data_IF_588034018405
#
_entry.id   IF_588034018405
#
_cell.length_a   1.000
_cell.length_b   1.000
_cell.length_c   1.000
_cell.angle_alpha   90.00
_cell.angle_beta   90.00
_cell.angle_gamma   90.00
#
_symmetry.space_group_name_H-M   'P 1'
#
loop_
_entity.id
_entity.type
_entity.pdbx_description
1 polymer ?
#
# COMPACT_ATOMS: atom_id res chain seq x y z
N UNK A 1 11.18 43.03 50.58
CA UNK A 1 12.71 43.26 50.65
C UNK A 1 12.90 42.89 49.38
N UNK A 2 13.11 43.75 48.46
CA UNK A 2 14.23 44.42 47.92
C UNK A 2 14.53 43.96 46.27
N UNK A 3 13.94 44.34 45.08
CA UNK A 3 14.21 45.26 44.23
C UNK A 3 15.16 45.49 43.63
N UNK A 4 15.27 45.26 42.17
CA UNK A 4 16.14 46.27 41.10
C UNK A 4 15.91 45.16 39.79
N UNK A 5 14.86 45.58 39.09
CA UNK A 5 15.91 46.57 37.99
C UNK A 5 16.80 46.48 37.12
N UNK A 6 16.61 46.16 35.80
CA UNK A 6 16.26 47.02 34.18
C UNK A 6 18.02 47.67 33.69
N UNK A 7 17.84 47.00 32.93
CA UNK A 7 18.45 47.95 31.57
C UNK A 7 18.17 47.28 30.39
N UNK A 8 17.54 48.27 29.28
CA UNK A 8 17.24 48.62 28.17
C UNK A 8 18.73 48.80 27.38
N UNK A 9 19.16 48.72 26.30
CA UNK A 9 19.79 49.62 25.12
C UNK A 9 19.58 49.05 24.02
N UNK A 10 18.77 49.95 23.02
CA UNK A 10 18.60 50.47 22.06
C UNK A 10 19.90 50.70 20.76
N UNK A 11 20.37 50.20 20.03
CA UNK A 11 20.54 50.87 18.86
C UNK A 11 20.34 50.24 17.86
N UNK A 12 19.94 50.65 16.68
CA UNK A 12 19.67 51.90 15.56
C UNK A 12 20.78 52.15 14.75
N UNK A 13 20.01 52.39 13.61
CA UNK A 13 20.38 53.21 11.98
C UNK A 13 21.04 51.76 11.19
N UNK A 14 21.89 51.75 9.65
CA UNK A 14 21.06 52.93 8.83
C UNK A 14 20.50 52.46 7.51
N UNK A 15 19.64 52.89 6.95
CA UNK A 15 19.37 52.87 5.20
C UNK A 15 20.85 53.73 4.89
N UNK A 16 21.24 52.42 3.58
CA UNK A 16 21.85 53.34 2.45
C UNK A 16 21.04 53.04 1.53
N UNK A 17 20.47 53.78 0.93
CA UNK A 17 20.18 53.69 -0.36
C UNK A 17 20.95 54.55 -1.59
N UNK A 18 21.57 53.95 -3.00
CA UNK A 18 21.93 54.28 -3.36
C UNK A 18 21.33 54.05 -4.88
N UNK A 19 20.54 54.92 -5.36
CA UNK A 19 20.00 54.83 -7.02
C UNK A 19 21.22 55.10 -7.85
N UNK A 20 21.12 54.58 -9.07
CA UNK A 20 21.93 55.28 -10.33
C UNK A 20 21.04 54.61 -11.52
N UNK A 21 20.90 55.62 -12.36
CA UNK A 21 20.32 55.88 -13.26
C UNK A 21 21.28 55.79 -14.66
N UNK A 22 20.31 55.12 -15.53
CA UNK A 22 20.64 55.27 -16.78
C UNK A 22 21.68 55.31 -18.15
N UNK A 23 21.37 55.02 -18.82
CA UNK A 23 22.05 55.32 -20.38
C UNK A 23 21.58 54.44 -21.35
N UNK A 24 20.68 54.89 -22.66
CA UNK A 24 19.64 54.01 -23.52
C UNK A 24 21.09 53.97 -24.35
N UNK A 25 20.76 53.08 -25.25
CA UNK A 25 21.32 52.97 -26.48
C UNK A 25 20.63 51.66 -27.01
N UNK A 26 19.72 52.20 -28.16
CA UNK A 26 19.21 51.99 -29.59
C UNK A 26 20.12 51.22 -30.27
N UNK A 27 19.52 49.57 -30.56
CA UNK A 27 20.29 49.49 -32.28
C UNK A 27 18.88 48.35 -32.47
N UNK A 28 17.93 48.57 -33.40
CA UNK A 28 17.46 47.70 -34.24
C UNK A 28 18.27 46.79 -35.05
N UNK A 29 18.33 45.80 -35.04
CA UNK A 29 18.87 44.65 -35.90
C UNK A 29 17.25 43.69 -36.49
N UNK A 30 16.66 43.87 -36.93
CA UNK A 30 15.64 42.77 -37.55
C UNK A 30 15.59 41.49 -38.25
N UNK A 31 15.80 41.05 -37.37
CA UNK A 31 16.43 39.51 -38.54
C UNK A 31 15.29 38.27 -38.75
N UNK A 32 14.25 38.71 -39.70
CA UNK A 32 13.47 37.71 -40.23
C UNK A 32 14.09 36.52 -40.30
N UNK A 33 13.79 35.43 -38.93
CA UNK A 33 13.84 34.00 -39.80
C UNK A 33 12.57 33.36 -39.81
N UNK A 34 12.01 33.22 -41.21
CA UNK A 34 11.41 32.60 -41.03
C UNK A 34 11.06 31.00 -40.46
N UNK A 35 11.01 30.70 -39.49
CA UNK A 35 11.27 29.32 -38.85
C UNK A 35 9.92 28.25 -38.95
N UNK A 36 10.16 27.71 -39.88
CA UNK A 36 9.46 26.47 -40.12
C UNK A 36 8.82 25.63 -38.66
N UNK A 37 8.03 26.04 -38.34
CA UNK A 37 6.84 24.94 -37.35
C UNK A 37 6.87 23.63 -37.74
N UNK A 38 8.09 22.84 -37.44
CA UNK A 38 8.33 21.49 -37.50
C UNK A 38 7.77 20.70 -36.26
N UNK A 39 6.10 20.37 -36.57
CA UNK A 39 5.30 19.34 -35.93
C UNK A 39 6.47 18.77 -34.94
N UNK A 40 6.32 18.50 -34.03
CA UNK A 40 7.23 17.54 -33.21
C UNK A 40 6.48 16.06 -33.44
N UNK A 41 7.28 15.23 -33.82
CA UNK A 41 7.07 13.94 -34.51
C UNK A 41 6.31 12.99 -32.98
N UNK A 42 4.92 12.37 -33.60
CA UNK A 42 4.01 11.66 -32.88
C UNK A 42 5.00 10.93 -32.27
N UNK A 43 4.71 10.55 -30.83
CA UNK A 43 5.38 9.32 -30.38
C UNK A 43 5.02 7.98 -30.95
N UNK A 44 4.62 7.93 -32.31
CA UNK A 44 3.59 6.62 -32.53
C UNK A 44 4.64 5.35 -32.66
N UNK A 45 4.20 4.48 -32.23
CA UNK A 45 4.83 3.16 -32.27
C UNK A 45 6.11 2.89 -32.96
N UNK A 46 7.09 3.01 -32.62
CA UNK A 46 7.96 2.81 -33.28
C UNK A 46 8.87 1.43 -33.54
N UNK A 47 7.99 0.88 -34.23
CA UNK A 47 8.67 -0.70 -34.52
C UNK A 47 9.83 -1.01 -33.53
N UNK A 48 9.77 -2.33 -32.72
CA UNK A 48 11.60 -2.83 -32.40
C UNK A 48 12.17 -3.14 -33.53
N UNK A 49 13.17 -2.39 -33.95
CA UNK A 49 14.49 -3.01 -34.87
C UNK A 49 15.15 -3.94 -34.68
N UNK A 50 15.21 -5.37 -34.24
CA UNK A 50 15.95 -6.30 -33.99
C UNK A 50 17.09 -5.91 -33.47
N UNK A 51 17.82 -4.78 -33.49
CA UNK A 51 19.15 -4.44 -33.41
C UNK A 51 19.57 -3.33 -32.64
N UNK A 52 18.76 -2.93 -31.92
CA UNK A 52 19.05 -2.52 -30.26
C UNK A 52 19.59 -3.48 -29.13
N UNK A 53 20.70 -2.94 -28.33
CA UNK A 53 20.64 -3.80 -27.21
C UNK A 53 19.04 -3.69 -26.20
N UNK A 54 18.83 -5.29 -26.09
CA UNK A 54 17.67 -5.08 -24.93
C UNK A 54 17.23 -4.44 -23.89
N UNK A 55 17.02 -3.11 -23.56
CA UNK A 55 17.42 -2.25 -22.40
C UNK A 55 16.92 -3.81 -21.67
N UNK A 56 17.83 -4.30 -20.63
CA UNK A 56 17.49 -5.56 -19.40
C UNK A 56 16.82 -4.90 -18.07
N UNK A 57 16.76 -4.04 -17.96
CA UNK A 57 16.92 -3.10 -16.98
C UNK A 57 15.69 -2.87 -16.31
N UNK A 58 15.07 -3.38 -15.36
CA UNK A 58 13.74 -3.06 -14.88
C UNK A 58 13.76 -2.56 -13.27
N UNK A 59 12.95 -1.59 -13.02
CA UNK A 59 12.79 -0.73 -11.81
C UNK A 59 11.50 -1.04 -11.22
N UNK A 60 11.31 -2.08 -9.51
CA UNK A 60 9.96 -2.27 -9.13
C UNK A 60 9.84 -1.48 -8.24
N UNK A 61 9.10 -0.81 -7.67
CA UNK A 61 9.12 -0.67 -6.20
C UNK A 61 8.03 -1.75 -5.62
N UNK A 62 8.32 -2.35 -4.50
CA UNK A 62 7.39 -2.74 -3.83
C UNK A 62 6.87 -2.65 -2.28
N UNK A 63 5.36 -2.31 -1.69
CA UNK A 63 5.31 -2.37 -0.85
C UNK A 63 4.79 -3.77 0.23
N UNK A 64 5.00 -4.61 -0.53
CA UNK A 64 5.01 -5.91 -0.18
C UNK A 64 6.35 -6.26 0.57
N UNK A 65 6.61 -6.52 1.74
CA UNK A 65 7.69 -6.95 2.52
C UNK A 65 8.80 -7.23 1.86
N UNK A 66 9.94 -7.04 2.20
CA UNK A 66 11.12 -7.48 1.01
C UNK A 66 11.17 -8.92 1.59
N UNK A 67 11.46 -9.26 2.54
CA UNK A 67 11.73 -10.76 2.78
C UNK A 67 10.68 -11.69 1.96
N UNK A 68 9.74 -11.55 1.20
CA UNK A 68 8.35 -11.96 0.70
C UNK A 68 8.51 -11.92 -0.96
N UNK A 69 8.80 -10.51 -0.97
CA UNK A 69 8.74 -10.04 -2.57
C UNK A 69 10.38 -9.85 -3.38
N UNK A 70 11.57 -10.01 -2.17
CA UNK A 70 12.79 -9.88 -2.57
C UNK A 70 13.31 -11.10 -3.72
N UNK A 71 12.95 -12.39 -2.85
CA UNK A 71 13.53 -13.60 -3.09
C UNK A 71 12.22 -13.94 -4.77
N UNK A 72 11.24 -13.45 -5.00
CA UNK A 72 10.42 -13.85 -5.48
C UNK A 72 11.17 -12.93 -6.77
N UNK A 73 11.07 -11.48 -6.58
CA UNK A 73 11.77 -10.63 -7.63
C UNK A 73 13.00 -10.95 -8.33
N UNK A 74 14.26 -11.42 -7.59
CA UNK A 74 14.99 -11.66 -8.07
C UNK A 74 15.46 -13.26 -9.13
N UNK A 75 14.60 -14.19 -8.28
CA UNK A 75 14.73 -15.38 -9.35
C UNK A 75 13.50 -15.22 -11.04
N UNK A 76 12.53 -14.45 -10.53
CA UNK A 76 12.03 -13.96 -12.16
C UNK A 76 12.67 -12.90 -12.96
N UNK A 77 13.59 -12.36 -12.51
CA UNK A 77 14.65 -11.29 -13.14
C UNK A 77 15.77 -12.62 -13.52
N UNK A 78 16.35 -13.31 -13.28
CA UNK A 78 16.98 -14.14 -13.14
C UNK A 78 16.26 -14.89 -14.51
N UNK A 79 15.45 -15.21 -14.46
CA UNK A 79 14.62 -16.62 -15.32
C UNK A 79 14.40 -15.61 -16.92
N UNK A 80 14.64 -14.41 -16.57
CA UNK A 80 13.96 -13.48 -17.50
C UNK A 80 15.05 -12.55 -18.30
N UNK A 81 16.25 -13.34 -17.67
CA UNK A 81 17.30 -12.17 -18.09
C UNK A 81 17.28 -10.90 -17.68
N UNK A 82 16.81 -10.57 -16.50
CA UNK A 82 16.25 -8.53 -16.82
C UNK A 82 17.24 -8.47 -15.65
N UNK A 83 17.75 -7.16 -15.29
CA UNK A 83 18.58 -6.61 -14.34
C UNK A 83 17.41 -5.68 -13.20
N UNK A 84 17.08 -6.45 -12.47
CA UNK A 84 16.49 -6.38 -11.28
C UNK A 84 16.94 -4.93 -10.62
N UNK A 85 16.25 -3.47 -10.82
CA UNK A 85 16.06 -2.34 -8.96
C UNK A 85 15.01 -1.98 -8.76
N UNK A 86 15.02 -2.84 -7.60
CA UNK A 86 13.92 -2.86 -6.83
C UNK A 86 14.54 -1.74 -5.77
N UNK A 87 13.05 -0.86 -5.54
CA UNK A 87 12.57 0.08 -3.91
C UNK A 87 11.70 -1.06 -3.04
N UNK A 88 11.70 -1.01 -2.25
CA UNK A 88 10.91 -1.31 -1.07
C UNK A 88 10.58 -0.30 -0.17
N UNK A 89 9.46 -0.54 0.20
CA UNK A 89 8.69 0.60 1.42
C UNK A 89 9.28 0.26 3.05
N UNK A 90 9.11 0.90 3.57
CA UNK A 90 9.37 0.94 5.10
C UNK A 90 7.93 0.68 5.81
N UNK A 91 8.21 -0.11 7.31
CA UNK A 91 7.45 -0.47 7.54
C UNK A 91 6.66 0.74 8.23
N UNK A 92 7.22 1.97 9.36
CA UNK A 92 6.83 2.89 9.29
C UNK A 92 5.84 3.78 8.24
N UNK A 93 6.50 4.14 6.65
CA UNK A 93 5.07 4.27 5.91
C UNK A 93 4.64 3.29 5.20
N UNK A 94 4.64 2.16 5.42
CA UNK A 94 4.41 1.45 4.68
C UNK A 94 3.19 1.67 3.52
N UNK A 95 3.07 1.48 2.18
CA UNK A 95 1.92 1.46 0.88
C UNK A 95 2.35 3.06 0.50
N UNK A 96 1.99 3.52 1.72
CA UNK A 96 1.97 5.55 1.65
C UNK A 96 3.00 5.98 1.18
N UNK A 97 4.41 5.70 1.55
CA UNK A 97 5.61 6.19 1.61
C UNK A 97 6.11 5.99 -0.30
N UNK A 98 5.71 4.88 -0.62
CA UNK A 98 5.78 4.81 -1.90
C UNK A 98 4.47 5.10 -3.59
N UNK A 99 3.12 5.32 -2.72
CA UNK A 99 2.45 5.65 -3.51
C UNK A 99 2.64 6.79 -3.43
N UNK A 100 2.98 8.06 -2.45
CA UNK A 100 3.44 9.09 -2.61
C UNK A 100 4.62 9.75 -3.65
N UNK A 101 5.44 8.58 -3.28
CA UNK A 101 6.69 9.06 -4.07
C UNK A 101 6.28 8.61 -5.62
N UNK A 102 5.79 7.87 -5.92
CA UNK A 102 4.92 7.76 -7.28
C UNK A 102 4.26 8.95 -8.02
N UNK A 103 3.41 9.55 -7.24
CA UNK A 103 2.42 10.81 -7.12
C UNK A 103 3.54 11.74 -7.73
N UNK A 104 4.84 12.04 -6.76
CA UNK A 104 5.69 13.19 -7.01
C UNK A 104 6.94 12.45 -8.11
N UNK A 105 6.54 11.76 -8.34
CA UNK A 105 7.50 10.80 -9.78
C UNK A 105 6.64 11.26 -10.92
N UNK A 106 5.88 12.05 -11.07
CA UNK A 106 4.71 11.99 -11.88
C UNK A 106 5.13 12.36 -13.13
N UNK A 107 6.04 13.20 -13.56
CA UNK A 107 6.20 14.08 -13.94
C UNK A 107 7.39 13.29 -15.08
N UNK A 108 8.47 12.55 -14.33
CA UNK A 108 9.45 11.97 -14.83
C UNK A 108 9.26 10.49 -13.35
N UNK A 109 8.58 9.94 -14.48
CA UNK A 109 8.47 8.45 -13.72
C UNK A 109 10.01 7.72 -13.59
N UNK A 110 10.33 7.11 -12.25
CA UNK A 110 11.53 6.22 -11.98
C UNK A 110 11.24 4.95 -11.91
N UNK A 111 10.01 4.78 -11.64
CA UNK A 111 9.34 3.19 -11.68
C UNK A 111 8.77 2.73 -12.73
N UNK A 112 8.98 1.38 -12.92
CA UNK A 112 8.03 0.86 -14.14
C UNK A 112 6.72 -0.24 -13.59
N UNK A 113 7.35 -0.80 -12.36
CA UNK A 113 6.03 -1.96 -12.31
C UNK A 113 6.19 -1.19 -10.42
N UNK A 114 4.88 -1.07 -10.49
CA UNK A 114 4.21 -1.19 -8.52
C UNK A 114 3.26 -2.23 -7.97
N UNK A 115 4.61 -2.94 -7.58
CA UNK A 115 3.84 -4.33 -6.34
C UNK A 115 3.64 -3.69 -5.04
N UNK A 116 1.55 -3.50 -5.26
CA UNK A 116 1.33 -3.00 -3.83
C UNK A 116 0.86 -4.00 -3.50
N UNK A 117 0.79 -4.01 -1.96
CA UNK A 117 0.46 -5.04 -1.03
C UNK A 117 -1.28 -4.74 -0.51
N UNK A 118 -1.74 -3.65 -1.03
CA UNK A 118 -3.17 -3.34 -0.68
C UNK A 118 -3.58 -2.84 -1.96
N UNK A 119 -5.20 -2.61 -2.28
CA UNK A 119 -5.34 -2.06 -3.82
C UNK A 119 -5.69 -0.69 -3.45
N UNK A 120 -6.03 -0.04 -2.43
CA UNK A 120 -6.78 1.17 -1.91
C UNK A 120 -5.63 2.15 -3.05
N UNK A 121 -4.62 2.31 -2.57
CA UNK A 121 -3.65 3.37 -3.01
C UNK A 121 -3.11 2.86 -4.90
N UNK A 122 -3.35 1.95 -5.31
CA UNK A 122 -3.40 1.30 -6.41
C UNK A 122 -4.63 2.47 -7.63
N UNK A 123 -5.81 1.86 -6.66
CA UNK A 123 -7.03 2.75 -7.45
C UNK A 123 -6.60 4.44 -7.18
N UNK A 124 -6.30 4.44 -6.04
CA UNK A 124 -5.92 5.80 -6.13
C UNK A 124 -4.76 6.69 -6.86
N UNK A 125 -4.12 5.67 -7.52
CA UNK A 125 -2.84 6.12 -8.67
C UNK A 125 -3.55 6.35 -10.04
N UNK A 126 -4.66 5.37 -10.47
CA UNK A 126 -5.51 4.95 -11.16
C UNK A 126 -6.27 6.35 -11.33
N UNK A 127 -6.43 6.86 -10.24
CA UNK A 127 -7.50 7.87 -10.29
C UNK A 127 -6.91 9.36 -10.81
N UNK A 128 -5.68 9.02 -10.47
CA UNK A 128 -4.92 10.24 -10.45
C UNK A 128 -4.28 10.36 -12.37
N UNK A 129 -4.34 8.95 -13.11
CA UNK A 129 -4.38 9.03 -14.35
C UNK A 129 -2.71 8.38 -14.31
N UNK A 130 -2.00 8.16 -13.58
CA UNK A 130 -0.78 7.17 -13.26
C UNK A 130 -0.16 6.05 -13.89
N UNK A 131 -1.39 5.72 -13.71
CA UNK A 131 -0.84 4.01 -14.30
C UNK A 131 -1.45 4.00 -15.68
N UNK A 132 -0.74 2.98 -16.18
CA UNK A 132 -1.04 2.63 -18.28
C UNK A 132 -1.68 1.27 -18.12
N UNK A 133 -2.38 0.93 -19.05
CA UNK A 133 -3.00 -0.32 -19.56
C UNK A 133 -1.54 -1.39 -20.00
N UNK A 134 -1.57 -2.27 -19.43
CA UNK A 134 -1.14 -3.72 -20.01
C UNK A 134 -1.91 -4.82 -19.57
N UNK A 135 -1.13 -6.39 -20.61
CA UNK A 135 -2.11 -6.98 -20.21
C UNK A 135 -0.69 -8.61 -19.97
N UNK A 136 -1.06 -8.69 -18.94
CA UNK A 136 -0.13 -9.94 -18.35
C UNK A 136 -0.66 -11.40 -19.26
N UNK A 137 0.62 -11.87 -19.40
CA UNK A 137 -0.15 -13.65 -20.06
C UNK A 137 -1.03 -14.24 -19.65
N UNK A 138 -1.17 -13.99 -17.92
CA UNK A 138 -2.16 -14.75 -17.19
C UNK A 138 -3.32 -13.83 -17.20
N UNK A 139 -3.71 -13.08 -17.69
CA UNK A 139 -4.59 -11.84 -17.07
C UNK A 139 -5.72 -12.37 -17.30
N UNK A 140 -6.37 -13.20 -18.28
CA UNK A 140 -7.49 -14.43 -17.97
C UNK A 140 -7.73 -14.90 -16.55
N UNK A 141 -6.76 -15.58 -16.20
CA UNK A 141 -6.48 -16.43 -14.88
C UNK A 141 -6.79 -15.47 -13.69
N UNK A 142 -6.97 -14.23 -14.16
CA UNK A 142 -7.31 -13.26 -12.43
C UNK A 142 -8.99 -13.11 -12.87
N UNK A 143 -9.36 -13.26 -12.07
CA UNK A 143 -11.33 -12.84 -11.43
C UNK A 143 -11.52 -11.54 -11.74
N UNK A 144 -12.33 -11.56 -12.30
CA UNK A 144 -12.62 -10.28 -12.54
C UNK A 144 -13.03 -9.35 -11.44
N UNK A 145 -13.61 -9.57 -9.77
CA UNK A 145 -13.35 -8.72 -8.88
C UNK A 145 -12.13 -8.39 -9.09
N UNK A 146 -10.86 -8.84 -9.18
CA UNK A 146 -9.63 -8.55 -8.24
C UNK A 146 -8.35 -7.95 -9.59
N UNK A 147 -9.47 -7.59 -10.65
CA UNK A 147 -8.18 -6.53 -11.78
C UNK A 147 -9.71 -5.39 -12.21
N UNK A 148 -8.44 -4.42 -12.77
CA UNK A 148 -8.72 -3.46 -13.54
C UNK A 148 -10.02 -3.75 -14.86
N UNK A 149 -11.47 -3.41 -15.16
CA UNK A 149 -11.76 -3.61 -16.68
C UNK A 149 -11.05 -3.02 -17.86
N UNK A 150 -9.95 -1.99 -17.48
CA UNK A 150 -8.94 -1.27 -18.63
C UNK A 150 -7.93 -2.28 -18.39
N UNK A 151 -8.02 -2.86 -17.76
CA UNK A 151 -6.16 -3.69 -17.85
C UNK A 151 -5.10 -2.47 -16.98
N UNK A 152 -5.46 -1.87 -16.07
CA UNK A 152 -4.40 -0.77 -15.76
C UNK A 152 -3.21 -1.08 -14.44
N UNK A 153 -4.29 -2.48 -13.43
CA UNK A 153 -3.71 -3.59 -12.52
C UNK A 153 -4.76 -4.69 -12.45
N UNK A 154 -3.81 -5.42 -12.07
CA UNK A 154 -3.97 -7.27 -11.92
C UNK A 154 -4.05 -7.36 -10.18
N UNK A 155 -4.80 -8.02 -9.56
CA UNK A 155 -4.68 -8.54 -7.92
C UNK A 155 -3.86 -10.06 -8.46
N UNK A 156 -3.35 -10.31 -6.75
CA UNK A 156 -2.48 -11.74 -7.24
C UNK A 156 -2.56 -11.22 -5.78
N UNK A 157 -2.43 -12.98 -5.42
CA UNK A 157 -1.59 -13.11 -3.90
C UNK A 157 -2.52 -12.63 -2.57
N UNK A 158 -3.68 -12.37 -2.38
CA UNK A 158 -4.46 -12.42 -1.35
C UNK A 158 -3.55 -12.11 0.22
N UNK A 159 -4.75 -11.80 1.13
CA UNK A 159 -4.48 -11.76 2.99
C UNK A 159 -5.78 -11.66 3.60
N UNK A 160 -5.80 -12.30 4.47
CA UNK A 160 -7.21 -11.43 5.14
C UNK A 160 -6.70 -11.08 6.08
N UNK A 161 -7.79 -9.49 6.81
CA UNK A 161 -7.55 -9.11 8.10
C UNK A 161 -8.28 -9.57 9.02
N UNK A 162 -7.42 -10.48 10.05
CA UNK A 162 -8.00 -11.17 10.96
C UNK A 162 -7.37 -10.85 12.29
N UNK A 163 -8.34 -10.94 13.19
CA UNK A 163 -7.89 -11.47 14.86
C UNK A 163 -6.81 -12.40 15.28
N UNK A 164 -5.32 -12.05 15.48
CA UNK A 164 -5.01 -13.25 15.98
C UNK A 164 -5.02 -13.19 17.72
N UNK A 165 -4.88 -14.46 18.34
CA UNK A 165 -5.53 -14.66 19.33
C UNK A 165 -4.70 -15.11 20.18
N UNK A 166 -3.73 -14.63 21.45
CA UNK A 166 -3.48 -15.39 22.50
C UNK A 166 -4.16 -16.66 23.23
N UNK A 167 -3.55 -18.27 23.14
CA UNK A 167 -4.78 -18.94 23.78
C UNK A 167 -4.44 -19.28 24.83
N UNK A 168 -3.45 -18.86 25.74
CA UNK A 168 -2.78 -18.27 27.04
C UNK A 168 -3.77 -17.87 28.09
N UNK A 169 -3.66 -16.46 27.00
CA UNK A 169 -4.58 -14.98 27.93
C UNK A 169 -6.12 -15.24 27.18
N UNK A 170 -6.48 -16.25 26.37
CA UNK A 170 -8.32 -15.84 25.92
C UNK A 170 -8.07 -17.89 26.05
N UNK A 171 -9.25 -17.88 27.02
CA UNK A 171 -9.87 -19.30 26.79
C UNK A 171 -11.03 -19.33 25.57
N UNK A 172 -10.73 -20.36 25.20
CA UNK A 172 -11.81 -20.60 23.89
C UNK A 172 -12.68 -20.65 23.65
N UNK A 173 -13.57 -20.38 24.53
CA UNK A 173 -15.51 -20.13 24.79
C UNK A 173 -15.22 -18.10 24.96
N UNK A 174 -14.04 -17.55 25.05
CA UNK A 174 -14.42 -16.08 25.02
C UNK A 174 -13.47 -15.07 24.14
N UNK A 175 -12.87 -16.34 23.14
CA UNK A 175 -12.58 -15.79 22.26
C UNK A 175 -12.99 -14.90 21.12
N UNK A 176 -12.46 -13.49 20.73
CA UNK A 176 -13.31 -12.84 20.05
C UNK A 176 -13.70 -12.81 18.62
N UNK A 177 -14.93 -12.89 17.99
CA UNK A 177 -15.85 -13.79 16.92
C UNK A 177 -15.20 -12.46 16.00
N UNK A 178 -15.93 -10.89 16.33
CA UNK A 178 -15.91 -9.90 15.01
C UNK A 178 -14.64 -8.77 15.57
N UNK A 179 -14.56 -7.50 14.78
CA UNK A 179 -14.04 -6.64 14.83
C UNK A 179 -14.41 -5.53 16.10
N UNK A 180 -15.66 -5.62 16.03
CA UNK A 180 -16.43 -5.47 17.45
C UNK A 180 -15.82 -5.50 18.91
N UNK A 181 -15.64 -6.82 19.10
CA UNK A 181 -14.51 -6.92 20.28
C UNK A 181 -13.45 -6.44 20.72
N UNK A 182 -13.16 -5.44 19.70
CA UNK A 182 -11.49 -4.25 19.86
C UNK A 182 -12.60 -3.23 20.76
N UNK A 183 -13.45 -3.30 20.74
CA UNK A 183 -14.25 -1.80 21.50
C UNK A 183 -14.92 -2.33 22.71
N UNK A 184 -14.86 -3.63 22.73
CA UNK A 184 -15.35 -4.30 23.96
C UNK A 184 -15.05 -3.75 25.59
N UNK A 185 -15.64 -3.01 26.49
CA UNK A 185 -14.91 -2.62 27.70
C UNK A 185 -13.94 -4.54 28.30
N UNK A 186 -14.03 -5.73 28.37
CA UNK A 186 -13.98 -6.00 29.20
C UNK A 186 -12.40 -6.83 28.52
N UNK A 187 -11.85 -6.29 27.37
CA UNK A 187 -10.75 -6.56 26.98
C UNK A 187 -9.99 -4.89 27.19
N UNK A 188 -10.15 -3.87 27.73
CA UNK A 188 -9.38 -2.73 27.72
C UNK A 188 -8.27 -2.39 28.09
N UNK A 189 -7.35 -2.22 27.52
CA UNK A 189 -5.79 -2.05 27.85
C UNK A 189 -5.44 -3.46 26.83
N UNK A 190 -5.79 -4.75 26.76
CA UNK A 190 -5.19 -5.64 26.23
C UNK A 190 -5.21 -6.36 25.18
N UNK A 191 -5.67 -5.17 24.39
CA UNK A 191 -6.00 -5.13 22.72
C UNK A 191 -4.92 -4.46 21.52
N UNK A 192 -4.78 -4.69 20.77
CA UNK A 192 -3.55 -3.93 19.64
C UNK A 192 -3.70 -4.09 18.27
N UNK A 193 -3.82 -2.99 17.72
CA UNK A 193 -3.81 -2.68 15.84
C UNK A 193 -2.49 -2.48 15.78
N UNK A 194 -1.98 -2.53 14.31
CA UNK A 194 -0.89 -1.69 14.14
C UNK A 194 -1.64 -0.26 13.45
N UNK A 195 -0.92 1.29 13.73
CA UNK A 195 -1.47 2.36 13.31
C UNK A 195 -2.19 2.61 12.06
N UNK A 196 -3.25 3.17 12.59
CA UNK A 196 -4.45 2.94 11.32
C UNK A 196 -4.23 4.41 9.98
N UNK A 197 -2.62 4.62 9.89
CA UNK A 197 -2.96 5.89 9.01
C UNK A 197 -1.82 5.05 7.31
N UNK A 198 -1.37 3.20 7.82
CA UNK A 198 -0.30 3.12 6.88
C UNK A 198 -1.14 1.31 6.37
N UNK A 199 -0.56 0.95 5.30
CA UNK A 199 -0.96 -0.14 5.10
C UNK A 199 -2.32 -0.89 4.76
N UNK A 200 -2.53 -2.15 4.92
CA UNK A 200 -3.85 -2.64 5.46
C UNK A 200 -4.66 -2.01 6.24
N UNK A 201 -3.82 -1.75 7.51
CA UNK A 201 -4.67 -0.92 8.82
C UNK A 201 -5.66 0.09 8.27
N UNK A 202 -4.60 1.23 7.27
CA UNK A 202 -5.45 2.03 6.70
C UNK A 202 -6.57 1.62 5.70
N UNK A 203 -6.14 0.69 5.03
CA UNK A 203 -6.86 0.03 3.76
C UNK A 203 -7.85 -0.14 4.14
N UNK A 204 -8.02 -1.31 5.80
CA UNK A 204 -9.41 -1.45 6.60
C UNK A 204 -10.30 -0.13 6.57
N UNK A 205 -9.79 0.87 7.48
CA UNK A 205 -10.06 1.90 7.87
C UNK A 205 -10.82 2.86 6.52
N UNK A 206 -10.71 2.80 5.64
CA UNK A 206 -10.99 3.51 4.54
C UNK A 206 -12.66 2.50 4.13
N UNK A 207 -12.44 1.17 3.80
CA UNK A 207 -13.27 0.01 3.83
C UNK A 207 -14.37 0.36 5.19
N UNK A 208 -13.95 0.29 6.04
CA UNK A 208 -15.44 0.30 7.33
C UNK A 208 -16.01 1.89 7.21
N UNK A 209 -15.23 3.38 6.23
CA UNK A 209 -15.99 4.11 6.04
C UNK A 209 -17.06 4.09 5.41
N UNK A 210 -16.58 3.10 3.87
CA UNK A 210 -17.20 3.61 3.17
C UNK A 210 -18.62 1.88 3.45
N UNK A 211 -18.56 1.06 4.35
CA UNK A 211 -19.09 0.23 4.66
C UNK A 211 -20.48 0.46 5.36
N UNK A 212 -19.92 1.10 6.22
CA UNK A 212 -20.53 1.66 7.98
C UNK A 212 -20.96 2.81 7.31
N UNK A 213 -20.38 3.91 6.70
CA UNK A 213 -20.74 5.41 6.65
C UNK A 213 -19.91 6.40 7.72
N UNK A 214 -19.36 7.20 7.24
CA UNK A 214 -18.34 8.23 8.04
C UNK A 214 -18.59 8.23 9.67
N UNK A 215 -19.61 8.18 9.97
CA UNK A 215 -19.52 8.59 10.92
C UNK A 215 -19.68 7.07 12.30
N UNK A 216 -20.21 6.21 11.92
CA UNK A 216 -20.31 5.24 13.08
C UNK A 216 -18.74 4.58 12.81
N UNK A 217 -18.25 4.77 11.49
CA UNK A 217 -16.54 4.39 11.40
C UNK A 217 -16.09 5.41 12.40
N UNK A 218 -15.78 6.39 12.11
CA UNK A 218 -15.13 7.65 13.37
C UNK A 218 -16.06 7.06 14.69
N UNK A 219 -16.84 6.78 14.94
CA UNK A 219 -16.84 6.38 16.36
C UNK A 219 -16.32 4.95 16.99
N UNK A 220 -16.35 3.91 16.02
CA UNK A 220 -15.78 2.64 16.73
C UNK A 220 -13.87 3.59 16.77
N UNK A 221 -13.05 3.94 15.99
CA UNK A 221 -11.93 4.60 16.17
C UNK A 221 -11.96 5.39 17.05
N UNK A 222 -12.84 5.75 17.81
CA UNK A 222 -13.13 6.90 19.34
C UNK A 222 -13.06 5.78 20.41
N UNK A 223 -14.04 4.70 20.11
CA UNK A 223 -14.33 3.76 21.05
C UNK A 223 -12.90 2.74 21.06
N UNK A 224 -12.48 2.25 19.90
CA UNK A 224 -10.77 1.59 20.08
C UNK A 224 -9.83 2.67 21.13
N UNK A 225 -9.56 3.43 20.68
CA UNK A 225 -8.91 4.56 21.71
C UNK A 225 -9.26 4.58 23.01
N UNK A 226 -10.71 4.69 23.26
CA UNK A 226 -11.42 4.68 24.10
C UNK A 226 -11.18 3.46 25.34
N UNK A 227 -11.06 2.56 24.38
CA UNK A 227 -10.80 0.97 24.63
C UNK A 227 -9.28 0.61 25.55
N UNK A 228 -8.71 1.89 24.96
CA UNK A 228 -7.07 1.54 25.43
C UNK A 228 -6.56 0.61 24.37
N UNK A 229 -6.51 0.79 22.96
CA UNK A 229 -5.99 -0.18 22.20
C UNK A 229 -4.50 0.62 22.07
N UNK A 230 -3.61 -1.06 22.27
CA UNK A 230 -1.94 -0.46 21.66
C UNK A 230 -1.92 -0.58 20.19
N UNK A 231 -1.60 0.96 20.33
CA UNK A 231 -1.20 1.49 18.87
C UNK A 231 0.23 1.05 18.64
N UNK A 232 0.55 -0.24 17.18
CA UNK A 232 1.78 -0.54 17.09
C UNK A 232 2.32 -0.13 16.05
N UNK A 233 3.33 -0.46 15.97
CA UNK A 233 4.29 0.31 14.45
C UNK A 233 3.51 -0.06 13.25
N UNK A 234 3.24 -1.80 12.67
CA UNK A 234 2.68 -2.53 12.30
C UNK A 234 1.75 -4.20 12.56
N UNK A 235 1.90 -4.23 11.52
CA UNK A 235 1.00 -5.59 11.21
C UNK A 235 1.65 -6.81 12.06
N UNK A 236 3.08 -7.16 11.47
CA UNK A 236 3.90 -7.68 12.45
C UNK A 236 4.04 -7.56 14.02
N UNK A 237 4.37 -6.28 13.99
CA UNK A 237 4.39 -6.32 15.66
C UNK A 237 3.41 -6.05 16.00
N UNK A 238 2.30 -6.12 15.41
CA UNK A 238 0.96 -6.74 16.62
C UNK A 238 0.52 -8.25 16.56
N UNK A 239 1.34 -8.76 15.29
CA UNK A 239 1.29 -10.54 16.00
C UNK A 239 2.33 -10.93 16.65
N UNK A 240 3.65 -10.13 16.82
CA UNK A 240 4.24 -10.37 18.06
C UNK A 240 3.98 -10.09 19.10
N UNK A 241 3.50 -9.30 19.26
CA UNK A 241 2.47 -8.76 20.35
C UNK A 241 2.15 -9.65 21.12
N UNK A 242 1.05 -10.20 20.30
CA UNK A 242 0.19 -11.15 20.88
C UNK A 242 0.79 -12.62 20.92
N UNK A 243 1.75 -13.09 20.14
CA UNK A 243 2.62 -13.75 19.97
C UNK A 243 3.01 -14.33 21.24
N UNK A 244 3.59 -13.60 21.92
CA UNK A 244 4.70 -13.26 22.97
C UNK A 244 3.47 -13.00 24.72
N UNK A 245 2.15 -12.82 23.78
CA UNK A 245 1.23 -12.37 25.13
C UNK A 245 1.44 -11.11 25.98
N UNK A 246 1.90 -10.50 25.05
CA UNK A 246 2.10 -8.76 26.17
C UNK A 246 -0.06 -8.26 25.51
N UNK A 247 -0.64 -8.16 24.62
CA UNK A 247 -1.49 -8.47 24.11
C UNK A 247 -2.39 -9.92 23.71
N UNK A 248 -3.45 -9.63 25.12
CA UNK A 248 -4.53 -11.10 23.97
C UNK A 248 -5.35 -10.76 22.89
N UNK A 249 -5.53 -9.92 22.61
CA UNK A 249 -5.63 -10.20 20.84
C UNK A 249 -5.24 -9.25 20.36
N UNK A 250 -5.19 -8.95 18.69
CA UNK A 250 -4.67 -8.11 18.06
C UNK A 250 -5.44 -7.91 16.28
N UNK A 251 -5.71 -7.75 15.77
CA UNK A 251 -5.46 -6.83 14.74
C UNK A 251 -4.83 -6.79 13.56
N UNK A 252 -4.13 -7.96 12.90
CA UNK A 252 -3.38 -8.00 12.04
C UNK A 252 -3.49 -8.81 10.62
N UNK A 253 -2.77 -9.41 9.64
CA UNK A 253 -2.60 -9.79 8.21
C UNK A 253 -2.67 -10.81 8.72
N UNK A 254 -2.85 -12.17 7.74
CA UNK A 254 -2.54 -13.45 7.54
C UNK A 254 -1.32 -13.88 7.54
N UNK A 255 -0.53 -13.16 6.59
CA UNK A 255 0.63 -13.13 6.34
C UNK A 255 2.02 -13.08 7.53
N UNK A 256 1.76 -11.96 8.36
CA UNK A 256 1.89 -11.78 9.59
C UNK A 256 1.66 -12.61 10.53
N UNK A 257 0.18 -13.32 10.78
CA UNK A 257 -0.25 -14.23 11.72
C UNK A 257 0.63 -15.43 11.53
N UNK A 258 0.76 -16.19 10.26
CA UNK A 258 1.51 -17.13 10.29
C UNK A 258 2.99 -17.13 10.28
N UNK A 259 3.56 -16.12 10.28
CA UNK A 259 5.04 -16.16 11.24
C UNK A 259 4.72 -16.53 12.40
N UNK A 260 4.00 -16.44 13.35
CA UNK A 260 3.87 -16.58 14.74
C UNK A 260 3.12 -18.17 14.76
N UNK A 261 2.37 -18.57 13.85
CA UNK A 261 1.97 -20.04 13.71
C UNK A 261 2.96 -20.78 13.60
N UNK A 262 3.86 -20.73 12.78
CA UNK A 262 5.29 -20.91 12.44
C UNK A 262 6.38 -20.95 13.29
N UNK A 263 6.32 -19.73 14.03
CA UNK A 263 7.35 -20.20 15.03
C UNK A 263 6.54 -21.20 16.59
N UNK A 264 5.54 -21.46 16.22
CA UNK A 264 5.02 -22.27 17.36
C UNK A 264 4.33 -21.63 18.78
N UNK A 265 4.23 -20.24 18.68
CA UNK A 265 3.64 -19.08 19.46
C UNK A 265 2.43 -19.74 19.68
N UNK A 266 1.82 -19.50 20.65
CA UNK A 266 0.59 -19.86 21.24
C UNK A 266 -0.47 -19.47 20.57
N UNK A 267 -0.77 -19.25 19.98
CA UNK A 267 -1.98 -18.24 19.01
C UNK A 267 -2.75 -18.75 17.53
N UNK A 268 -3.47 -18.66 17.79
CA UNK A 268 -5.04 -19.14 16.75
C UNK A 268 -5.19 -18.15 16.07
N UNK A 269 -6.01 -18.01 14.54
CA UNK A 269 -5.89 -17.19 14.24
C UNK A 269 -8.19 -17.18 13.99
N UNK A 270 -8.22 -16.36 13.95
CA UNK A 270 -10.07 -15.71 14.26
C UNK A 270 -10.92 -15.10 12.67
N UNK A 271 -11.04 -15.63 11.90
CA UNK A 271 -11.58 -14.22 10.79
C UNK A 271 -12.89 -14.22 11.38
N UNK A 272 -12.73 -12.95 11.39
CA UNK A 272 -13.80 -11.73 11.97
C UNK A 272 -15.23 -11.39 11.08
N UNK A 273 -16.40 -11.71 12.04
CA UNK A 273 -17.54 -11.55 10.96
C UNK A 273 -18.28 -12.39 10.41
N UNK A 274 -18.22 -13.94 10.63
CA UNK A 274 -18.14 -14.38 10.01
C UNK A 274 -19.61 -15.07 9.61
N UNK A 275 -20.36 -14.54 10.42
CA UNK A 275 -21.83 -15.80 10.39
C UNK A 275 -22.56 -14.46 9.56
N UNK A 276 -23.84 -15.34 9.26
CA UNK A 276 -24.72 -14.37 8.08
C UNK A 276 -25.38 -13.00 8.87
N UNK A 277 -25.54 -12.58 7.84
CA UNK A 277 -25.47 -11.16 8.37
C UNK A 277 -24.55 -10.07 9.67
N UNK A 278 -23.07 -10.46 10.02
CA UNK A 278 -22.29 -9.85 10.27
C UNK A 278 -21.67 -8.77 9.20
N UNK A 279 -20.54 -8.24 9.17
CA UNK A 279 -20.12 -7.41 8.21
C UNK A 279 -19.25 -8.27 6.97
N UNK A 280 -18.53 -9.52 7.82
CA UNK A 280 -17.84 -10.78 6.78
C UNK A 280 -15.76 -9.88 7.15
N UNK A 281 -15.46 -11.12 6.79
CA UNK A 281 -13.62 -10.90 6.97
C UNK A 281 -13.20 -10.11 5.44
N UNK A 282 -12.21 -8.67 5.65
CA UNK A 282 -11.89 -8.09 4.86
C UNK A 282 -10.99 -9.01 4.35
N UNK A 283 -10.99 -9.46 2.70
CA UNK A 283 -9.81 -9.86 1.79
C UNK A 283 -9.05 -8.57 0.93
N UNK A 284 -7.88 -8.77 0.92
CA UNK A 284 -7.24 -7.94 -0.06
C UNK A 284 -6.07 -8.71 -0.50
N UNK A 285 -6.13 -8.04 -2.09
CA UNK A 285 -5.08 -8.65 -2.95
C UNK A 285 -3.73 -7.64 -2.87
N UNK A 286 -2.45 -8.54 -2.93
CA UNK A 286 -1.89 -7.88 -3.83
C UNK A 286 -1.84 -7.13 -5.01
N UNK A 287 -1.53 -6.32 -5.85
CA UNK A 287 -2.03 -5.25 -7.18
C UNK A 287 -0.07 -5.40 -7.56
N UNK A 288 -0.34 -5.66 -8.77
CA UNK A 288 0.22 -5.40 -9.82
C UNK A 288 0.13 -4.04 -10.90
N UNK A 289 0.60 -3.02 -11.06
CA UNK A 289 0.43 -2.22 -11.84
C UNK A 289 1.54 -1.87 -12.60
N UNK A 290 1.37 -1.19 -13.74
CA UNK A 290 2.75 -0.54 -14.37
C UNK A 290 2.42 1.06 -14.44
N UNK A 291 3.55 1.79 -14.36
CA UNK A 291 3.02 3.43 -14.34
C UNK A 291 3.14 3.97 -15.68
N UNK A 292 2.54 4.71 -15.81
CA UNK A 292 2.73 5.99 -17.08
C UNK A 292 4.07 6.30 -17.54
N UNK A 293 4.71 6.29 -18.39
CA UNK A 293 5.53 6.49 -18.63
C UNK A 293 6.93 5.47 -18.02
N UNK A 294 6.15 4.41 -18.01
CA UNK A 294 7.59 3.80 -17.81
C UNK A 294 9.05 3.91 -18.22
N UNK A 295 9.97 4.21 -17.60
CA UNK A 295 11.19 4.21 -18.74
C UNK A 295 11.98 2.71 -19.54
N UNK A 296 11.14 1.77 -18.57
CA UNK A 296 12.15 0.30 -19.49
C UNK A 296 10.64 -0.33 -19.74
N UNK A 297 10.04 -0.01 -20.39
CA UNK A 297 8.25 -0.55 -20.47
C UNK A 297 8.84 -2.41 -21.06
N UNK A 298 9.39 -2.51 -22.08
CA UNK A 298 9.56 -4.26 -22.93
C UNK A 298 10.12 -4.92 -21.74
N UNK A 299 10.98 -4.41 -20.45
CA UNK A 299 11.16 -5.14 -19.44
C UNK A 299 10.34 -5.42 -18.37
N UNK A 300 9.58 -4.22 -18.23
CA UNK A 300 8.99 -4.38 -17.58
C UNK A 300 7.54 -5.34 -17.76
N UNK A 301 6.95 -5.46 -19.04
CA UNK A 301 5.97 -6.23 -19.72
C UNK A 301 6.31 -7.70 -19.54
N UNK A 302 7.75 -8.21 -19.44
CA UNK A 302 8.45 -9.35 -19.48
C UNK A 302 8.04 -9.89 -18.01
N UNK A 303 8.60 -8.95 -17.40
CA UNK A 303 8.48 -9.06 -15.64
C UNK A 303 6.94 -9.20 -15.02
N UNK A 304 6.01 -8.50 -15.63
CA UNK A 304 4.56 -8.87 -15.38
C UNK A 304 4.07 -9.51 -15.97
N UNK A 305 4.21 -10.21 -16.88
CA UNK A 305 4.16 -11.90 -17.32
C UNK A 305 4.49 -12.71 -16.35
N UNK A 306 5.74 -12.61 -15.73
CA UNK A 306 5.92 -13.28 -14.53
C UNK A 306 5.39 -13.55 -13.41
N UNK A 307 4.99 -11.94 -13.13
CA UNK A 307 4.94 -12.07 -11.53
C UNK A 307 3.14 -11.80 -11.48
N UNK A 308 2.25 -11.52 -12.48
CA UNK A 308 0.85 -12.45 -12.45
C UNK A 308 0.65 -13.54 -13.46
N UNK A 309 1.00 -14.26 -12.51
CA UNK A 309 1.12 -15.74 -12.91
C UNK A 309 0.46 -17.16 -11.84
N UNK A 310 0.41 -18.21 -12.04
CA UNK A 310 -0.16 -19.02 -10.65
C UNK A 310 0.79 -19.96 -10.62
N UNK A 311 2.18 -19.24 -11.02
CA UNK A 311 3.98 -20.11 -10.18
C UNK A 311 3.96 -19.30 -9.47
N UNK A 312 3.88 -18.10 -8.79
CA UNK A 312 3.93 -17.04 -8.21
C UNK A 312 2.85 -16.86 -7.27
N UNK A 313 1.70 -17.13 -7.11
CA UNK A 313 1.00 -17.58 -6.19
C UNK A 313 1.42 -18.67 -5.72
N UNK A 314 1.97 -19.73 -6.38
CA UNK A 314 1.75 -21.11 -5.66
C UNK A 314 3.00 -20.69 -4.71
N UNK A 315 4.36 -20.25 -5.32
CA UNK A 315 5.29 -19.70 -4.35
C UNK A 315 4.88 -19.27 -2.88
N UNK A 316 4.14 -17.75 -3.65
CA UNK A 316 3.69 -16.52 -2.48
C UNK A 316 2.84 -17.91 -1.31
N UNK A 317 1.89 -19.03 -1.41
CA UNK A 317 1.36 -19.62 -1.24
C UNK A 317 2.06 -20.73 -0.06
N UNK A 318 2.95 -21.36 -0.75
CA UNK A 318 3.79 -21.66 -0.09
C UNK A 318 4.66 -21.40 0.56
N UNK A 319 5.41 -20.26 0.48
CA UNK A 319 6.45 -19.53 1.23
C UNK A 319 5.56 -19.26 2.86
N UNK A 320 6.65 -18.33 3.46
CA UNK A 320 6.28 -17.95 4.95
C UNK A 320 5.29 -17.36 5.30
N UNK A 321 4.83 -16.44 3.90
CA UNK A 321 3.87 -15.27 4.39
C UNK A 321 2.44 -15.90 3.41
N UNK A 322 2.29 -17.43 3.36
CA UNK A 322 1.06 -18.05 3.15
C UNK A 322 -0.15 -17.43 2.54
N UNK A 323 0.54 -16.58 1.40
CA UNK A 323 -0.73 -15.58 0.62
C UNK A 323 -1.62 -16.34 -0.29
N UNK A 324 -2.49 -16.07 0.28
CA UNK A 324 -3.95 -16.60 -0.86
C UNK A 324 -4.14 -16.41 -2.01
N UNK A 325 -4.13 -17.73 -2.80
CA UNK A 325 -4.20 -17.62 -4.47
C UNK A 325 -5.46 -16.91 -4.50
N UNK A 326 -5.36 -16.24 -5.63
CA UNK A 326 -6.56 -15.30 -6.13
C UNK A 326 -6.50 -15.85 -7.77
N UNK A 327 -5.62 -16.47 -8.69
CA UNK A 327 -5.44 -16.87 -10.29
C UNK A 327 -5.97 -18.36 -10.20
N UNK A 328 -7.21 -18.34 -11.30
CA UNK A 328 -7.03 -19.76 -11.91
C UNK A 328 -6.04 -20.34 -11.94
N UNK A 329 -6.17 -22.06 -11.74
CA UNK A 329 -5.20 -22.55 -11.85
C UNK A 329 -4.10 -22.57 -11.26
N UNK A 330 -3.99 -22.29 -9.92
CA UNK A 330 -3.15 -22.02 -9.25
C UNK A 330 -2.98 -23.53 -8.33
N UNK A 331 -1.69 -24.40 -8.23
CA UNK A 331 -1.52 -25.52 -7.93
C UNK A 331 -1.76 -25.52 -6.10
N UNK A 332 -1.04 -24.90 -5.75
CA UNK A 332 -0.66 -24.96 -4.04
C UNK A 332 -2.07 -24.41 -3.49
N UNK A 333 -2.57 -25.18 -2.82
CA UNK A 333 -3.74 -24.58 -1.90
C UNK A 333 -3.28 -23.24 -1.02
N UNK A 334 -4.27 -22.69 -0.38
CA UNK A 334 -3.86 -21.35 0.08
C UNK A 334 -3.87 -22.36 1.91
N UNK A 335 -3.13 -21.80 2.68
CA UNK A 335 -2.62 -22.45 3.95
C UNK A 335 -3.88 -22.07 4.84
N UNK A 336 -4.42 -20.53 4.76
CA UNK A 336 -5.26 -19.98 5.71
C UNK A 336 -6.38 -20.25 4.67
N UNK A 337 -7.53 -19.69 5.34
CA UNK A 337 -8.72 -19.36 4.92
C UNK A 337 -8.82 -18.25 3.64
N UNK A 338 -9.87 -18.81 3.29
CA UNK A 338 -9.90 -17.76 1.77
C UNK A 338 -11.33 -17.35 1.43
N UNK A 339 -11.54 -16.18 0.71
CA UNK A 339 -13.20 -15.97 0.55
C UNK A 339 -14.16 -16.66 -0.17
N UNK A 340 -13.39 -18.35 -0.47
CA UNK A 340 -14.22 -19.34 -0.69
C UNK A 340 -14.81 -20.12 0.48
N UNK A 341 -14.24 -20.08 1.23
CA UNK A 341 -14.44 -21.13 2.70
C UNK A 341 -14.48 -20.21 4.25
N UNK A 342 -14.62 -18.88 4.27
CA UNK A 342 -15.66 -17.92 5.43
C UNK A 342 -15.84 -16.66 4.72
N UNK A 343 -16.86 -16.48 4.93
CA UNK A 343 -17.75 -15.03 4.19
C UNK A 343 -17.03 -13.80 4.13
N UNK A 344 -16.59 -13.59 2.82
CA UNK A 344 -15.99 -12.14 2.74
C UNK A 344 -17.21 -10.63 3.21
N UNK A 345 -16.03 -9.98 3.50
CA UNK A 345 -16.92 -8.16 3.31
C UNK A 345 -16.77 -7.98 2.36
N UNK A 346 -18.55 -7.79 2.31
CA UNK A 346 -18.84 -6.73 1.03
C UNK A 346 -18.46 -5.37 0.53
N UNK A 347 -17.07 -5.32 -0.14
CA UNK A 347 -16.34 -3.85 -0.45
C UNK A 347 -16.31 -3.55 -1.25
N UNK A 348 -17.10 -2.43 -1.54
CA UNK A 348 -16.60 -1.38 -2.96
C UNK A 348 -15.54 -0.77 -2.65
N UNK A 349 -14.44 -1.03 -3.26
CA UNK A 349 -13.39 -0.82 -3.29
C UNK A 349 -12.97 1.08 -3.89
N UNK A 350 -13.45 0.56 -5.09
CA UNK A 350 -13.88 2.04 -5.49
C UNK A 350 -14.14 3.06 -4.74
N UNK A 351 -15.30 2.66 -4.18
CA UNK A 351 -15.83 3.88 -3.02
C UNK A 351 -14.85 4.57 -2.24
N UNK A 352 -14.41 2.88 -1.22
CA UNK A 352 -13.47 3.05 -0.40
C UNK A 352 -12.30 4.35 -0.58
N UNK A 353 -11.55 3.82 -1.65
CA UNK A 353 -10.64 4.92 -2.29
C UNK A 353 -10.80 6.28 -2.17
N UNK A 354 -12.17 6.37 -2.76
CA UNK A 354 -12.51 7.67 -2.65
C UNK A 354 -13.12 8.54 -1.26
N UNK A 355 -12.96 7.67 -0.43
CA UNK A 355 -12.96 8.17 1.14
C UNK A 355 -11.67 8.12 1.80
N UNK A 356 -10.63 7.39 1.19
CA UNK A 356 -9.38 8.20 2.01
C UNK A 356 -9.00 8.54 2.56
N UNK A 357 -8.87 9.75 1.96
CA UNK A 357 -8.12 11.25 2.05
C UNK A 357 -9.27 11.40 3.50
N UNK A 358 -10.72 11.33 3.72
CA UNK A 358 -11.01 11.66 4.61
C UNK A 358 -11.05 11.05 5.69
N UNK A 359 -11.07 9.42 5.71
CA UNK A 359 -10.35 8.83 6.81
C UNK A 359 -9.48 8.74 7.13
N UNK A 360 -8.47 9.26 6.13
CA UNK A 360 -7.06 9.42 6.70
C UNK A 360 -6.82 10.85 7.55
N UNK A 361 -7.40 12.04 7.45
CA UNK A 361 -7.24 13.20 7.87
C UNK A 361 -7.98 12.87 9.32
N UNK A 362 -8.85 11.74 9.48
CA UNK A 362 -9.52 11.93 11.06
C UNK A 362 -8.86 10.93 11.37
N UNK A 363 -8.08 9.91 11.19
CA UNK A 363 -7.12 8.98 11.73
C UNK A 363 -6.02 9.48 12.31
N UNK A 364 -5.50 10.33 11.18
CA UNK A 364 -3.84 11.39 11.94
C UNK A 364 -4.73 12.50 13.19
N UNK A 365 -6.03 12.56 12.74
CA UNK A 365 -5.75 13.84 14.27
C UNK A 365 -6.01 12.86 15.77
N UNK A 366 -6.87 11.60 15.53
CA UNK A 366 -7.32 10.53 16.50
C UNK A 366 -5.67 9.52 16.87
N UNK A 367 -5.11 9.70 15.90
CA UNK A 367 -3.91 8.18 16.22
C UNK A 367 -2.25 9.00 15.59
N UNK A 368 -1.88 10.15 16.11
CA UNK A 368 -1.01 11.37 15.72
C UNK A 368 0.36 11.06 16.44
N UNK A 369 -0.60 10.75 17.85
CA UNK A 369 0.35 10.73 19.03
C UNK A 369 1.48 8.95 19.14
#
# INVERSE_FOLDING_TARGET
MSSRRANEKSAGLKRASSRLTLRSGCLLAAVCLTGCWGRAPDAGDRGWDGNQPLDRTVVVYSALDREFAEPVLRDLTRKADLVLRAKFDVESTKTVGLANTLIAEAVSPRCDLFWNNEILSTIRLQEKGLLQPFEPKHAAAVPSAWKDPKGQWYGFAGRARILLVNTQEVAESERPTGILDLVNPRWKGKIGIAKPLFGTTATQAACLFAAWGELKAKNYFRDLKANGVQVLSGNKQVATAVGSGQIAFGLTDTDDAMGEVEAGSPVVIVYPDRQPGELGTLFLPNTLCMIKGAPHLAAARRLADLIVSPEVESALAAGPSAQIPLLEGTKKPARVETPATVTPMAVDFTAAAKLWDRAAAFLLVEYAD
#
